data_IF_059343454602
#
_entry.id   IF_059343454602
#
_cell.length_a   1.000
_cell.length_b   1.000
_cell.length_c   1.000
_cell.angle_alpha   90.00
_cell.angle_beta   90.00
_cell.angle_gamma   90.00
#
_symmetry.space_group_name_H-M   'P 1'
#
loop_
_entity.id
_entity.type
_entity.pdbx_description
1 polymer ?
#
# COMPACT_ATOMS: atom_id res chain seq x y z
N UNK A 1 19.47 11.56 -5.17
CA UNK A 1 18.37 10.84 -4.67
C UNK A 1 18.53 10.32 -3.28
N UNK A 2 18.59 10.80 -2.25
CA UNK A 2 18.76 10.16 -0.92
C UNK A 2 17.74 8.74 -0.84
N UNK A 3 18.32 7.89 -0.14
CA UNK A 3 17.32 6.58 0.53
C UNK A 3 16.43 7.19 1.10
N UNK A 4 15.44 6.35 1.18
CA UNK A 4 14.27 7.20 2.35
C UNK A 4 13.18 6.15 2.69
N UNK A 5 13.02 5.64 3.64
CA UNK A 5 11.71 4.57 4.00
C UNK A 5 11.26 4.77 5.02
N UNK A 6 10.10 4.51 5.38
CA UNK A 6 9.59 4.49 6.84
C UNK A 6 7.69 4.10 6.36
N UNK A 7 6.91 3.76 7.66
CA UNK A 7 6.11 3.30 7.96
C UNK A 7 5.45 4.19 8.73
N UNK A 8 3.96 4.83 8.60
CA UNK A 8 4.25 5.51 9.77
C UNK A 8 2.23 5.35 9.74
N UNK A 9 2.12 4.97 11.36
CA UNK A 9 0.55 5.18 11.42
C UNK A 9 -0.10 6.63 12.15
N UNK A 10 -0.78 7.15 11.36
CA UNK A 10 -1.36 8.91 12.31
C UNK A 10 -3.35 7.93 12.87
N UNK A 11 -2.66 8.02 14.20
CA UNK A 11 -3.82 7.35 15.24
C UNK A 11 -5.22 8.42 14.61
N UNK A 12 -5.29 9.40 14.75
CA UNK A 12 -6.29 10.66 14.53
C UNK A 12 -6.98 10.36 13.30
N UNK A 13 -7.01 10.32 12.09
CA UNK A 13 -7.21 9.82 10.50
C UNK A 13 -7.48 8.65 10.53
N UNK A 14 -6.96 7.60 11.33
CA UNK A 14 -6.47 6.27 10.88
C UNK A 14 -5.91 6.07 9.80
N UNK A 15 -4.89 6.69 9.16
CA UNK A 15 -4.28 6.55 7.84
C UNK A 15 -2.45 5.78 8.10
N UNK A 16 -2.29 4.94 7.57
CA UNK A 16 -1.04 4.62 7.40
C UNK A 16 -0.24 5.40 6.40
N UNK A 17 0.58 5.42 6.46
CA UNK A 17 1.52 5.86 5.27
C UNK A 17 3.06 4.91 5.45
N UNK A 18 3.09 4.58 4.40
CA UNK A 18 4.19 3.78 3.62
C UNK A 18 5.21 4.49 2.75
N UNK A 19 6.68 4.67 2.55
CA UNK A 19 7.30 4.96 1.93
C UNK A 19 8.33 4.72 1.35
N UNK A 20 8.88 4.65 -0.04
CA UNK A 20 10.38 4.03 -0.06
C UNK A 20 10.61 4.68 -1.76
N UNK A 21 11.91 5.05 -1.53
CA UNK A 21 12.26 6.04 -1.92
C UNK A 21 13.46 6.40 -2.49
N UNK A 22 14.47 6.45 -3.57
CA UNK A 22 15.69 5.96 -3.91
C UNK A 22 16.38 4.99 -4.51
N UNK A 23 17.86 5.02 -4.70
CA UNK A 23 18.33 3.34 -4.87
C UNK A 23 18.82 2.82 -4.29
N UNK A 24 17.17 1.85 -4.26
CA UNK A 24 16.49 0.95 -3.08
C UNK A 24 17.75 -0.39 -3.08
N UNK A 25 18.32 -0.74 -2.17
CA UNK A 25 18.69 -2.58 -2.24
C UNK A 25 17.76 -3.31 -1.60
N UNK A 26 18.24 -4.97 -1.85
CA UNK A 26 17.23 -5.66 -1.37
C UNK A 26 17.34 -5.53 0.01
N UNK A 27 18.42 -5.12 0.57
CA UNK A 27 18.21 -5.08 2.66
C UNK A 27 17.08 -3.72 2.73
N UNK A 28 17.04 -2.39 1.91
CA UNK A 28 16.28 -1.35 2.10
C UNK A 28 14.84 -1.74 2.27
N UNK A 29 14.50 -2.63 1.00
CA UNK A 29 13.50 -3.25 0.79
C UNK A 29 12.77 -4.41 1.63
N UNK A 30 13.66 -5.18 2.38
CA UNK A 30 13.37 -5.79 3.31
C UNK A 30 13.66 -4.48 4.81
N UNK A 31 14.16 -3.73 5.40
CA UNK A 31 14.26 -3.24 6.48
C UNK A 31 12.52 -2.61 6.17
N UNK A 32 12.08 -2.03 5.02
CA UNK A 32 10.94 -1.33 4.69
C UNK A 32 9.80 -2.35 5.12
N UNK A 33 10.02 -3.56 4.63
CA UNK A 33 8.81 -4.66 4.71
C UNK A 33 8.72 -4.40 6.47
N UNK A 34 9.99 -4.77 6.96
CA UNK A 34 10.11 -5.09 8.67
C UNK A 34 9.43 -3.71 8.68
N UNK A 35 9.85 -3.00 8.96
CA UNK A 35 8.61 -1.42 9.45
C UNK A 35 7.11 -1.72 9.07
N UNK A 36 6.82 -2.06 7.98
CA UNK A 36 5.51 -1.93 7.44
C UNK A 36 4.55 -3.19 8.29
N UNK A 37 5.34 -3.93 8.33
CA UNK A 37 4.91 -5.22 9.33
C UNK A 37 4.42 -5.00 11.06
N UNK A 38 5.67 -4.36 11.39
CA UNK A 38 5.49 -3.92 12.43
C UNK A 38 4.36 -2.89 13.08
N UNK A 39 4.45 -2.25 11.99
CA UNK A 39 2.88 -0.33 12.09
C UNK A 39 1.90 -1.65 12.02
N UNK A 40 1.47 -2.86 11.23
CA UNK A 40 0.15 -3.51 11.17
C UNK A 40 0.10 -4.33 12.10
N UNK A 41 0.87 -4.77 12.99
CA UNK A 41 0.94 -5.49 13.84
C UNK A 41 0.73 -4.94 14.95
N UNK A 42 1.29 -3.82 15.62
CA UNK A 42 0.89 -3.08 16.47
C UNK A 42 -0.82 -1.98 16.39
N UNK A 43 -1.18 -2.43 15.36
CA UNK A 43 -2.59 -1.95 15.43
C UNK A 43 -3.53 -2.64 16.26
N UNK A 44 -4.43 -2.00 16.91
CA UNK A 44 -4.85 -2.71 18.15
C UNK A 44 -6.31 -3.24 17.16
N UNK A 45 -6.65 -3.92 18.02
CA UNK A 45 -7.68 -5.05 17.77
C UNK A 45 -8.80 -4.69 16.75
N UNK A 46 -10.03 -4.42 16.05
CA UNK A 46 -10.91 -4.23 15.60
C UNK A 46 -10.60 -2.82 14.73
N UNK A 47 -9.04 -2.42 14.18
CA UNK A 47 -9.08 -0.73 13.98
C UNK A 47 -9.28 -1.19 12.11
N UNK A 48 -10.16 0.27 11.76
CA UNK A 48 -9.93 0.60 10.43
C UNK A 48 -9.34 1.02 10.24
N UNK A 49 -8.52 1.22 9.13
CA UNK A 49 -7.70 1.89 8.33
C UNK A 49 -7.09 2.16 7.04
N UNK A 50 -6.71 3.64 6.75
CA UNK A 50 -6.89 3.67 5.34
C UNK A 50 -4.96 3.61 4.90
N UNK A 51 -4.48 3.39 4.03
CA UNK A 51 -2.91 2.97 3.63
C UNK A 51 -2.53 4.48 2.13
N UNK A 52 -1.94 5.09 2.54
CA UNK A 52 -1.18 5.60 1.65
C UNK A 52 0.41 4.95 0.73
N UNK A 53 0.60 3.94 -0.15
CA UNK A 53 1.52 3.64 -0.57
C UNK A 53 2.40 4.74 -1.11
N UNK A 54 3.48 5.23 -0.74
CA UNK A 54 4.04 6.15 -1.22
C UNK A 54 5.55 5.71 -2.08
N UNK A 55 5.66 5.19 -3.45
CA UNK A 55 6.85 4.83 -4.02
C UNK A 55 7.08 5.78 -5.12
N UNK A 56 6.88 7.13 -4.89
CA UNK A 56 7.68 8.00 -6.07
C UNK A 56 8.86 8.49 -5.56
N UNK A 57 9.89 7.86 -6.40
CA UNK A 57 11.20 7.90 -6.59
C UNK A 57 12.11 6.72 -6.67
N UNK A 58 10.97 5.37 -6.17
CA UNK A 58 11.62 3.83 -6.36
C UNK A 58 12.47 3.64 -7.21
N UNK A 59 13.64 3.79 -6.81
CA UNK A 59 14.48 3.03 -8.40
C UNK A 59 15.55 1.52 -7.68
N UNK A 60 14.88 0.52 -7.73
CA UNK A 60 15.64 -0.45 -7.35
C UNK A 60 16.83 -0.51 -8.13
N UNK A 61 17.98 -1.10 -7.41
CA UNK A 61 19.19 -1.04 -8.03
C UNK A 61 19.81 -2.28 -8.30
N UNK A 62 18.59 -3.26 -8.11
CA UNK A 62 18.62 -4.97 -9.03
C UNK A 62 17.01 -5.38 -9.07
N UNK A 63 17.37 -6.14 -9.87
CA UNK A 63 16.19 -7.15 -9.91
C UNK A 63 16.10 -8.09 -8.72
N UNK A 64 16.27 -8.27 -8.04
CA UNK A 64 15.89 -8.73 -6.43
C UNK A 64 15.41 -8.28 -5.76
N UNK A 65 16.40 -6.59 -5.95
CA UNK A 65 15.57 -5.63 -4.84
C UNK A 65 14.34 -5.22 -5.66
N UNK A 66 14.03 -4.97 -7.00
CA UNK A 66 12.59 -5.25 -7.52
C UNK A 66 11.52 -6.28 -7.19
N UNK A 67 12.23 -7.43 -7.27
CA UNK A 67 11.28 -8.60 -6.87
C UNK A 67 11.01 -8.38 -5.41
N UNK A 68 11.47 -8.16 -4.28
CA UNK A 68 11.28 -7.64 -2.66
C UNK A 68 10.68 -6.81 -2.53
N UNK A 69 10.46 -5.89 -3.10
CA UNK A 69 9.40 -4.97 -2.81
C UNK A 69 8.24 -5.19 -3.01
N UNK A 70 8.14 -6.11 -4.10
CA UNK A 70 6.82 -6.48 -4.70
C UNK A 70 6.13 -7.24 -4.51
N UNK A 71 6.95 -8.12 -3.84
CA UNK A 71 6.21 -9.83 -3.10
C UNK A 71 5.33 -9.20 -1.68
N UNK A 72 5.79 -7.96 -0.78
CA UNK A 72 5.62 -7.74 0.11
C UNK A 72 4.23 -7.04 0.13
N UNK A 73 4.18 -6.33 -0.19
CA UNK A 73 2.35 -5.18 -0.43
C UNK A 73 1.22 -6.40 -0.82
N UNK A 74 1.27 -7.10 -2.09
CA UNK A 74 0.17 -7.53 -2.34
C UNK A 74 -0.35 -8.51 -1.11
N UNK A 75 0.83 -9.69 -0.55
CA UNK A 75 0.60 -10.62 0.23
C UNK A 75 0.30 -9.90 1.94
N UNK A 76 0.81 -8.83 2.32
CA UNK A 76 0.58 -8.16 3.83
C UNK A 76 -0.88 -7.43 3.45
N UNK A 77 -1.19 -7.08 2.31
CA UNK A 77 -2.52 -6.40 2.06
C UNK A 77 -3.72 -7.49 1.92
N UNK A 78 -3.80 -8.67 1.40
CA UNK A 78 -4.57 -9.39 1.70
C UNK A 78 -4.45 -10.28 2.99
N UNK A 79 -3.34 -10.41 3.97
CA UNK A 79 -3.76 -10.61 5.46
C UNK A 79 -4.54 -9.92 6.22
N UNK A 80 -4.87 -8.64 5.57
CA UNK A 80 -5.71 -7.09 6.37
C UNK A 80 -6.65 -7.00 5.84
N UNK A 81 -7.29 -8.12 5.64
CA UNK A 81 -8.80 -8.06 4.97
C UNK A 81 -8.83 -6.79 3.35
N UNK A 82 -8.10 -6.82 3.10
CA UNK A 82 -8.01 -5.89 1.95
C UNK A 82 -7.82 -6.67 0.58
N UNK A 83 -8.89 -6.80 -0.44
CA UNK A 83 -8.56 -7.39 -1.89
C UNK A 83 -8.44 -5.71 -2.64
N UNK A 84 -7.43 -6.15 -2.84
CA UNK A 84 -6.87 -5.01 -4.10
C UNK A 84 -6.96 -5.37 -5.15
N UNK A 85 -7.52 -4.38 -6.16
CA UNK A 85 -7.54 -4.93 -7.78
C UNK A 85 -5.86 -5.10 -7.96
N UNK A 86 -4.92 -4.95 -7.12
CA UNK A 86 -3.85 -5.37 -7.80
C UNK A 86 -3.37 -6.59 -7.37
N UNK A 87 -4.19 -7.31 -6.32
CA UNK A 87 -4.21 -8.71 -6.06
C UNK A 87 -4.16 -9.42 -7.47
N UNK A 88 -5.54 -8.99 -8.47
CA UNK A 88 -5.35 -9.56 -9.90
C UNK A 88 -4.46 -9.49 -10.60
N UNK A 89 -3.55 -8.52 -10.23
CA UNK A 89 -2.09 -8.64 -10.94
C UNK A 89 -1.33 -9.92 -11.13
N UNK A 90 -1.07 -10.79 -9.91
CA UNK A 90 -0.54 -11.71 -9.46
C UNK A 90 -1.31 -13.22 -8.96
N UNK A 91 -0.74 -13.88 -10.19
CA UNK A 91 -1.05 -15.70 -10.10
C UNK A 91 -1.21 -16.23 -8.93
N UNK A 92 -0.10 -15.44 -8.63
CA UNK A 92 0.32 -16.29 -6.77
C UNK A 92 -1.09 -15.90 -5.49
N UNK A 93 -1.70 -14.67 -5.93
CA UNK A 93 -2.72 -14.08 -5.44
C UNK A 93 -3.76 -14.80 -5.55
N UNK A 94 -4.10 -15.81 -6.28
CA UNK A 94 -5.00 -16.73 -6.99
C UNK A 94 -5.40 -17.65 -5.72
N UNK A 95 -6.68 -17.61 -5.12
CA UNK A 95 -7.37 -17.62 -3.68
C UNK A 95 -6.73 -17.72 -2.48
N UNK A 96 -5.94 -16.73 -2.37
CA UNK A 96 -5.41 -16.16 -1.08
C UNK A 96 -6.63 -15.93 0.07
N UNK A 97 -6.86 -16.48 1.01
CA UNK A 97 -8.17 -16.03 2.03
C UNK A 97 -7.97 -14.79 2.30
N UNK A 98 -9.24 -13.94 2.26
CA UNK A 98 -9.37 -12.35 2.93
C UNK A 98 -9.75 -12.84 4.52
N UNK A 99 -8.60 -12.88 4.60
CA UNK A 99 -8.87 -12.90 6.62
C UNK A 99 -8.34 -11.14 7.14
N UNK A 100 -9.56 -11.15 8.13
CA UNK A 100 -8.78 -9.58 8.83
C UNK A 100 -8.17 -10.65 10.50
N UNK A 101 -7.10 -10.24 10.78
CA UNK A 101 -6.53 -10.92 11.65
C UNK A 101 -6.97 -10.01 13.17
N UNK A 102 -7.85 -10.29 13.85
CA UNK A 102 -8.05 -9.65 15.03
C UNK A 102 -9.15 -8.41 14.49
N UNK A 103 -9.92 -8.82 13.73
CA UNK A 103 -11.29 -7.50 13.02
C UNK A 103 -10.41 -6.44 12.48
N UNK A 104 -8.80 -6.30 12.16
CA UNK A 104 -8.35 -5.25 11.68
C UNK A 104 -8.66 -5.51 9.99
N UNK A 105 -9.18 -3.70 9.55
CA UNK A 105 -9.39 -3.63 8.24
C UNK A 105 -9.20 -2.61 7.49
N UNK A 106 -8.36 -2.80 6.61
CA UNK A 106 -8.29 -1.87 5.61
C UNK A 106 -9.19 -1.40 4.66
N UNK A 107 -9.69 -0.06 4.77
CA UNK A 107 -11.04 0.30 3.84
C UNK A 107 -10.37 1.42 2.41
N UNK A 108 -9.64 2.28 2.79
CA UNK A 108 -9.00 3.33 1.96
C UNK A 108 -7.71 2.75 1.28
N UNK A 109 -7.15 2.79 -0.01
CA UNK A 109 -6.02 2.35 -0.51
C UNK A 109 -5.47 3.79 -1.87
N UNK A 110 -4.32 4.40 -1.69
CA UNK A 110 -4.02 5.03 -2.77
C UNK A 110 -2.26 4.54 -3.45
N UNK A 111 -1.74 4.47 -4.31
CA UNK A 111 -0.62 4.08 -4.70
C UNK A 111 -0.03 5.06 -5.71
N UNK A 112 0.82 5.31 -5.63
CA UNK A 112 1.93 6.45 -6.15
C UNK A 112 3.45 5.87 -6.56
N UNK A 113 3.46 6.08 -7.52
CA UNK A 113 4.51 5.74 -8.80
C UNK A 113 4.81 6.59 -9.29
N UNK A 114 6.43 6.86 -9.71
CA UNK A 114 6.93 7.93 -10.46
C UNK A 114 6.62 8.02 -12.27
N UNK A 115 5.81 6.10 -12.54
CA UNK A 115 6.02 5.64 -13.72
C UNK A 115 4.38 6.09 -14.17
N UNK A 116 4.07 6.94 -14.98
CA UNK A 116 3.07 7.86 -15.17
C UNK A 116 2.34 6.49 -16.12
N UNK A 117 3.00 5.91 -17.08
CA UNK A 117 2.54 5.19 -17.80
C UNK A 117 2.02 3.98 -17.06
N UNK A 118 2.81 3.00 -16.30
CA UNK A 118 2.46 1.94 -15.71
C UNK A 118 1.53 2.41 -14.40
N UNK A 119 1.27 3.30 -14.16
CA UNK A 119 0.50 3.32 -12.63
C UNK A 119 -0.98 4.39 -13.60
N UNK A 120 -1.46 5.16 -14.71
CA UNK A 120 -2.15 5.04 -15.21
C UNK A 120 -2.95 3.62 -15.86
N UNK A 121 -1.88 3.05 -16.14
CA UNK A 121 -2.94 1.24 -16.62
C UNK A 121 -3.04 0.60 -15.45
N UNK A 122 -2.76 0.84 -14.33
CA UNK A 122 -2.86 0.15 -12.78
C UNK A 122 -4.61 1.18 -12.34
N UNK A 123 -4.24 2.26 -12.97
CA UNK A 123 -6.30 2.96 -12.24
C UNK A 123 -6.65 2.43 -13.32
N UNK A 124 -6.93 2.48 -14.62
CA UNK A 124 -7.75 2.21 -15.54
C UNK A 124 -8.14 0.18 -15.67
N UNK A 125 -6.96 -0.25 -14.87
CA UNK A 125 -7.69 -1.60 -14.81
C UNK A 125 -7.84 -2.12 -13.49
N UNK A 126 -7.76 -1.49 -12.24
CA UNK A 126 -8.36 -1.77 -10.58
C UNK A 126 -8.35 -0.50 -10.22
N UNK A 127 -8.51 0.67 -10.65
CA UNK A 127 -8.90 1.76 -9.75
C UNK A 127 -10.36 1.21 -9.31
N UNK A 128 -10.66 1.86 -8.36
CA UNK A 128 -12.21 1.27 -7.44
C UNK A 128 -12.82 3.26 -6.65
N UNK A 129 -13.75 3.11 -6.09
CA UNK A 129 -14.23 3.55 -5.43
C UNK A 129 -13.41 4.13 -4.14
N UNK A 130 -12.57 3.16 -3.56
CA UNK A 130 -12.22 2.90 -2.13
C UNK A 130 -10.23 2.92 -2.85
N UNK A 131 -10.10 2.78 -4.05
CA UNK A 131 -8.76 2.17 -4.49
C UNK A 131 -8.57 3.62 -5.66
N UNK A 132 -7.05 4.17 -5.47
CA UNK A 132 -6.65 4.59 -7.06
C UNK A 132 -4.92 4.65 -6.55
N UNK A 133 -4.97 4.90 -8.32
CA UNK A 133 -3.26 4.86 -8.44
C UNK A 133 -2.71 5.97 -8.98
N UNK A 134 -1.86 6.68 -8.57
CA UNK A 134 -1.63 8.06 -8.96
C UNK A 134 0.07 8.47 -9.18
N UNK A 135 0.51 8.77 -10.17
CA UNK A 135 1.57 9.50 -10.29
C UNK A 135 2.17 10.58 -9.19
N UNK A 136 1.08 11.27 -9.10
CA UNK A 136 1.15 12.70 -8.26
C UNK A 136 0.80 12.26 -6.78
N UNK A 137 2.82 12.31 -5.78
CA UNK A 137 2.24 12.48 -4.54
C UNK A 137 1.32 13.18 -3.44
N UNK A 138 1.22 14.36 -4.00
CA UNK A 138 0.19 15.75 -3.34
C UNK A 138 -1.53 14.77 -3.91
N UNK A 139 -1.42 15.02 -5.07
CA UNK A 139 -2.86 14.18 -5.67
C UNK A 139 -2.95 13.02 -4.48
N UNK A 140 -2.20 11.99 -4.35
CA UNK A 140 -2.33 10.69 -3.78
C UNK A 140 -2.72 11.11 -2.45
N UNK A 141 -2.30 11.71 -1.94
CA UNK A 141 -2.32 12.61 -0.03
C UNK A 141 -3.79 12.96 0.41
N UNK A 142 -4.25 14.01 -1.14
CA UNK A 142 -5.53 14.91 -0.82
C UNK A 142 -6.15 13.90 -0.48
N UNK A 143 -5.87 12.50 -1.35
CA UNK A 143 -7.22 12.05 -1.90
C UNK A 143 -7.83 11.44 -0.81
N UNK A 144 -6.56 10.42 -0.28
CA UNK A 144 -6.51 9.41 0.79
C UNK A 144 -7.11 9.87 2.10
N UNK A 145 -6.36 11.37 2.55
CA UNK A 145 -6.98 12.26 3.87
C UNK A 145 -8.28 12.63 3.48
N UNK A 146 -8.97 12.87 2.56
CA UNK A 146 -10.07 13.43 2.25
C UNK A 146 -11.24 12.29 2.02
N UNK A 147 -10.47 10.77 1.74
CA UNK A 147 -11.84 9.51 1.73
C UNK A 147 -12.20 9.33 3.08
N UNK A 148 -14.00 9.21 2.60
CA UNK A 148 -14.53 9.22 3.68
C UNK A 148 -15.30 7.39 3.46
N UNK A 149 -15.12 6.82 4.42
CA UNK A 149 -15.97 5.46 4.11
C UNK A 149 -17.44 5.70 3.71
N UNK A 150 -17.52 5.43 2.75
CA UNK A 150 -19.62 5.43 2.79
C UNK A 150 -19.72 4.18 3.36
N UNK A 151 -20.92 4.97 4.39
CA UNK A 151 -21.75 4.26 4.93
C UNK A 151 -22.46 3.05 3.43
N UNK A 152 -22.29 1.77 4.28
CA UNK A 152 -23.08 0.94 3.80
C UNK A 152 -24.66 1.23 4.28
N UNK A 153 -25.22 1.50 3.34
CA UNK A 153 -26.71 1.75 3.21
C UNK A 153 -27.04 0.99 4.26
N UNK A 154 -27.87 1.48 5.09
CA UNK A 154 -29.00 1.42 5.94
C UNK A 154 -29.76 0.26 5.22
#
# INVERSE_FOLDING_TARGET
MEIEFYTKWEKDSNLITTRLTGPISEADATAWAKDLTQVLQALPEGTKFKIFVNFFGLNPSSVNAHKSYRNVMPLLLSEYGWRIGYLDLFEEANGLKITSEKGIQCYAAVHCHQDSYKIQEYEKRFGKENEHFYDDPIVSEEWIRNFKMLDPVR
#
